data_IF_452512753033
#
_entry.id   IF_452512753033
#
_cell.length_a   1.000
_cell.length_b   1.000
_cell.length_c   1.000
_cell.angle_alpha   90.00
_cell.angle_beta   90.00
_cell.angle_gamma   90.00
#
_symmetry.space_group_name_H-M   'P 1'
#
loop_
_entity.id
_entity.type
_entity.pdbx_description
1 polymer ?
#
# COMPACT_ATOMS: atom_id res chain seq x y z
N UNK A 1 13.15 20.77 18.03
CA UNK A 1 14.66 20.02 17.26
C UNK A 1 14.18 20.69 15.74
N UNK A 2 14.74 20.83 14.60
CA UNK A 2 14.79 21.42 13.61
C UNK A 2 15.18 19.89 13.01
N UNK A 3 14.48 19.03 11.99
CA UNK A 3 14.79 17.58 11.45
C UNK A 3 14.41 17.71 10.00
N UNK A 4 15.40 17.08 8.94
CA UNK A 4 16.17 16.79 8.15
C UNK A 4 15.59 15.33 7.55
N UNK A 5 14.87 14.98 6.70
CA UNK A 5 15.03 13.56 6.15
C UNK A 5 15.62 13.16 4.93
N UNK A 6 16.70 12.77 4.56
CA UNK A 6 17.25 12.69 3.09
C UNK A 6 17.24 11.18 2.77
N UNK A 7 16.38 11.05 1.39
CA UNK A 7 16.11 9.59 0.96
C UNK A 7 16.55 9.45 -0.38
N UNK A 8 17.18 8.69 -0.80
CA UNK A 8 17.75 8.53 -1.94
C UNK A 8 16.71 7.90 -3.46
N UNK A 9 15.72 7.62 -2.88
CA UNK A 9 14.43 7.53 -3.60
C UNK A 9 13.41 8.61 -3.59
N UNK A 10 12.90 8.28 -4.76
CA UNK A 10 11.40 9.55 -4.79
C UNK A 10 10.34 9.56 -4.15
N UNK A 11 10.47 8.72 -2.85
CA UNK A 11 9.71 8.42 -1.80
C UNK A 11 10.07 8.19 -0.55
N UNK A 12 9.26 8.09 0.57
CA UNK A 12 9.64 8.19 1.69
C UNK A 12 8.90 6.54 2.01
N UNK A 13 9.10 5.98 2.71
CA UNK A 13 8.78 4.67 3.12
C UNK A 13 8.86 3.89 2.17
N UNK A 14 9.82 2.94 1.86
CA UNK A 14 10.06 2.26 0.17
C UNK A 14 9.07 1.25 0.13
N UNK A 15 8.69 0.43 1.43
CA UNK A 15 7.68 -0.36 1.45
C UNK A 15 6.32 -0.21 0.94
N UNK A 16 5.59 1.16 1.10
CA UNK A 16 4.04 1.48 0.44
C UNK A 16 4.73 1.97 -1.22
N UNK A 17 3.59 1.61 -1.69
CA UNK A 17 3.33 2.35 -2.82
C UNK A 17 3.20 4.03 -3.14
N UNK A 18 3.52 4.40 -4.10
CA UNK A 18 3.65 5.80 -4.14
C UNK A 18 2.41 6.86 -3.76
N UNK A 19 1.44 6.68 -4.39
CA UNK A 19 0.41 7.68 -3.51
C UNK A 19 -0.12 6.89 -2.09
N UNK A 20 0.14 5.70 -1.56
CA UNK A 20 0.20 5.60 0.08
C UNK A 20 1.31 6.45 0.84
N UNK A 21 2.57 6.27 -0.03
CA UNK A 21 3.55 6.77 0.77
C UNK A 21 3.64 8.79 0.84
N UNK A 22 2.63 9.09 0.19
CA UNK A 22 2.33 10.39 -0.44
C UNK A 22 1.92 11.06 1.46
N UNK A 23 0.46 10.10 1.64
CA UNK A 23 0.06 10.80 3.20
C UNK A 23 1.17 10.82 4.30
N UNK A 24 2.19 9.84 4.54
CA UNK A 24 3.65 9.91 5.15
C UNK A 24 4.74 11.14 4.83
N UNK A 25 4.35 11.57 3.72
CA UNK A 25 5.43 12.35 3.06
C UNK A 25 4.54 14.03 3.73
N UNK A 26 3.04 14.17 3.24
CA UNK A 26 1.98 15.21 3.87
C UNK A 26 2.32 15.34 5.58
N UNK A 27 2.05 14.11 6.09
CA UNK A 27 2.44 13.86 7.70
C UNK A 27 4.00 14.98 8.55
N UNK A 28 4.62 14.43 7.66
CA UNK A 28 6.36 14.70 7.90
C UNK A 28 6.62 16.68 7.54
N UNK A 29 5.97 16.86 6.70
CA UNK A 29 6.12 18.50 6.27
C UNK A 29 4.62 19.20 7.39
N UNK A 30 3.64 18.37 7.77
CA UNK A 30 2.76 19.39 8.20
C UNK A 30 3.74 19.61 9.66
N UNK A 31 4.51 18.34 10.26
CA UNK A 31 4.93 18.39 11.31
C UNK A 31 6.77 18.91 11.37
N UNK A 32 6.73 20.02 10.34
CA UNK A 32 7.84 20.52 9.91
C UNK A 32 9.24 20.10 9.69
N UNK A 33 9.18 19.05 9.05
CA UNK A 33 9.97 18.53 8.83
C UNK A 33 10.51 18.81 7.50
N UNK A 34 12.04 18.73 7.00
CA UNK A 34 12.16 19.14 6.03
C UNK A 34 12.41 17.90 5.27
N UNK A 35 12.45 17.43 3.76
CA UNK A 35 12.31 16.28 3.48
C UNK A 35 13.13 16.37 2.04
N UNK A 36 14.00 15.90 1.53
CA UNK A 36 14.74 15.77 0.27
C UNK A 36 14.49 14.24 -0.48
N UNK A 37 13.82 14.14 -1.35
CA UNK A 37 13.99 13.08 -2.35
C UNK A 37 15.03 13.05 -3.00
N UNK A 38 15.06 11.86 -4.04
CA UNK A 38 15.74 11.36 -5.03
C UNK A 38 17.24 12.01 -4.83
N UNK A 39 17.43 12.12 -3.80
CA UNK A 39 18.97 12.53 -3.68
C UNK A 39 19.73 11.98 -2.07
N UNK A 40 20.91 11.10 -2.50
CA UNK A 40 21.89 10.44 -1.37
C UNK A 40 22.42 11.56 -0.76
N UNK A 41 22.78 10.50 0.33
CA UNK A 41 24.19 11.60 1.21
C UNK A 41 25.47 11.07 0.83
N UNK A 42 26.46 12.31 0.14
CA UNK A 42 27.51 11.98 -0.42
C UNK A 42 28.85 12.10 0.72
N UNK A 43 28.72 12.92 1.45
CA UNK A 43 29.40 13.11 2.29
C UNK A 43 29.35 13.67 3.87
N UNK A 44 29.82 13.24 4.87
CA UNK A 44 29.29 13.99 6.26
C UNK A 44 31.28 14.47 7.20
N UNK A 45 30.65 15.65 7.34
CA UNK A 45 31.58 16.02 7.98
C UNK A 45 31.21 16.64 9.58
N UNK A 46 31.78 16.87 10.47
CA UNK A 46 31.43 17.37 11.96
C UNK A 46 30.21 18.16 12.07
N UNK A 47 29.89 19.06 11.05
CA UNK A 47 28.55 19.80 11.24
C UNK A 47 28.11 19.65 9.99
N UNK A 48 28.14 19.14 9.42
CA UNK A 48 27.97 19.38 7.41
C UNK A 48 27.11 17.96 6.68
N UNK A 49 26.27 17.41 6.48
CA UNK A 49 25.90 16.99 5.42
C UNK A 49 25.83 17.49 4.11
N UNK A 50 26.94 16.15 2.94
CA UNK A 50 27.14 17.20 1.81
C UNK A 50 25.64 16.07 0.93
N UNK A 51 24.75 16.71 0.25
CA UNK A 51 24.16 15.53 -0.62
C UNK A 51 24.78 15.38 -2.13
N UNK A 52 24.17 14.21 -2.87
CA UNK A 52 24.64 14.05 -3.67
C UNK A 52 24.07 15.34 -4.82
N UNK A 53 23.25 16.30 -4.57
CA UNK A 53 22.94 17.31 -5.75
C UNK A 53 24.23 18.26 -5.00
N UNK A 54 25.31 18.19 -4.52
CA UNK A 54 26.06 19.69 -3.97
C UNK A 54 25.22 20.56 -3.11
N UNK A 55 24.61 20.23 -2.28
CA UNK A 55 23.43 20.82 -1.68
C UNK A 55 24.04 20.48 0.24
N UNK A 56 24.23 21.70 0.72
CA UNK A 56 24.96 21.24 2.31
C UNK A 56 23.95 21.70 3.29
N UNK A 57 23.98 20.61 3.90
CA UNK A 57 22.85 20.92 5.22
C UNK A 57 23.81 20.75 6.15
N UNK A 58 23.52 22.21 7.20
CA UNK A 58 24.45 22.11 8.78
C UNK A 58 23.49 20.93 9.42
N UNK A 59 23.95 20.21 10.49
CA UNK A 59 23.51 19.09 11.12
C UNK A 59 24.27 18.80 12.36
N UNK A 60 23.99 18.52 13.72
CA UNK A 60 24.67 18.45 15.02
C UNK A 60 24.22 17.10 15.25
N UNK A 61 23.73 16.39 15.12
CA UNK A 61 23.28 15.00 14.87
C UNK A 61 22.77 14.21 13.60
N UNK A 62 23.60 13.46 12.93
CA UNK A 62 23.07 12.36 12.18
C UNK A 62 22.74 11.32 12.63
N UNK A 63 21.44 10.69 12.07
CA UNK A 63 20.96 9.52 12.34
C UNK A 63 20.69 8.48 11.02
N UNK A 64 22.23 8.02 11.26
CA UNK A 64 22.04 6.79 9.95
C UNK A 64 21.09 5.60 9.90
N UNK A 65 19.75 6.00 8.69
CA UNK A 65 18.75 5.22 8.86
C UNK A 65 18.64 4.30 7.49
N UNK A 66 19.48 3.71 7.19
CA UNK A 66 20.05 3.44 5.70
C UNK A 66 19.50 1.82 5.62
N UNK A 67 18.44 1.37 6.19
CA UNK A 67 18.25 -0.15 6.11
C UNK A 67 19.36 -1.00 6.86
N UNK A 68 18.80 -2.03 6.60
CA UNK A 68 19.65 -3.33 7.15
C UNK A 68 20.21 -4.24 6.47
N UNK A 69 21.29 -4.80 6.58
CA UNK A 69 21.95 -6.09 5.98
C UNK A 69 22.35 -7.21 7.03
N UNK A 70 22.11 -8.38 6.41
CA UNK A 70 22.19 -9.51 7.31
C UNK A 70 23.93 -9.76 8.00
N UNK A 71 23.70 -10.31 9.78
CA UNK A 71 25.21 -10.36 9.13
C UNK A 71 25.61 -11.75 9.36
N UNK A 72 26.67 -11.88 8.91
CA UNK A 72 26.89 -13.04 8.06
C UNK A 72 28.50 -13.79 8.45
N UNK A 73 29.32 -12.64 8.99
CA UNK A 73 30.88 -12.96 8.77
C UNK A 73 31.45 -14.52 9.57
N UNK A 74 30.20 -14.25 10.87
CA UNK A 74 30.97 -15.97 11.52
C UNK A 74 30.43 -17.24 11.08
N UNK A 75 28.76 -17.09 9.95
CA UNK A 75 28.45 -17.84 9.23
C UNK A 75 29.44 -18.31 8.24
N UNK A 76 29.58 -17.06 7.22
CA UNK A 76 31.01 -17.48 6.18
C UNK A 76 32.16 -18.09 7.01
N UNK A 77 32.51 -17.55 8.06
CA UNK A 77 33.94 -18.25 8.66
C UNK A 77 33.82 -19.56 8.99
N UNK A 78 32.50 -19.89 9.19
CA UNK A 78 32.26 -21.53 9.76
C UNK A 78 32.05 -22.25 8.13
N UNK A 79 32.34 -21.72 6.98
CA UNK A 79 32.01 -22.10 5.93
C UNK A 79 30.40 -23.04 5.54
N UNK A 80 29.38 -22.13 6.05
CA UNK A 80 27.82 -22.13 6.23
C UNK A 80 27.99 -21.43 4.91
N UNK A 81 26.55 -22.16 3.69
CA UNK A 81 26.15 -21.50 2.55
C UNK A 81 25.32 -20.46 2.59
N UNK A 82 25.51 -19.20 2.07
CA UNK A 82 24.59 -18.05 1.93
C UNK A 82 23.91 -18.22 0.85
N UNK A 83 22.49 -17.72 0.93
CA UNK A 83 21.43 -17.78 0.08
C UNK A 83 21.90 -16.21 -0.88
N UNK A 84 20.57 -16.75 -1.96
CA UNK A 84 20.94 -15.55 -3.19
C UNK A 84 20.63 -14.00 -2.35
N UNK A 85 19.89 -13.76 -1.03
CA UNK A 85 19.67 -12.50 -1.03
C UNK A 85 20.48 -11.95 0.19
N UNK A 86 21.65 -12.95 0.32
CA UNK A 86 23.09 -12.87 1.03
C UNK A 86 23.06 -12.87 2.78
N UNK A 87 21.85 -13.40 3.09
CA UNK A 87 21.94 -14.06 4.59
C UNK A 87 21.84 -15.63 4.23
N UNK A 88 22.05 -16.09 5.71
CA UNK A 88 22.13 -17.38 5.68
C UNK A 88 21.19 -18.35 5.14
N UNK A 89 21.52 -19.45 4.44
CA UNK A 89 20.95 -20.41 3.99
C UNK A 89 20.08 -21.16 4.96
N UNK A 90 19.08 -21.23 4.94
CA UNK A 90 18.40 -22.73 6.03
C UNK A 90 17.16 -22.81 5.09
N UNK A 91 17.05 -24.67 5.82
CA UNK A 91 15.83 -25.20 5.28
C UNK A 91 14.22 -24.68 5.90
N UNK A 92 13.33 -25.25 5.81
CA UNK A 92 11.95 -24.90 6.37
C UNK A 92 12.25 -25.36 8.39
N UNK A 93 13.08 -26.00 8.20
CA UNK A 93 13.13 -26.49 9.93
C UNK A 93 14.42 -25.36 10.38
N UNK A 94 14.73 -24.14 9.83
CA UNK A 94 16.00 -23.19 10.08
C UNK A 94 17.47 -23.91 10.41
N UNK A 95 17.54 -25.19 9.33
CA UNK A 95 19.26 -25.91 9.62
C UNK A 95 19.77 -25.13 8.51
N UNK A 96 20.86 -24.91 8.58
CA UNK A 96 21.95 -24.59 7.81
C UNK A 96 22.25 -25.39 6.93
N UNK A 97 23.49 -25.13 6.18
CA UNK A 97 23.99 -26.11 5.14
C UNK A 97 25.14 -27.25 6.13
N UNK A 98 25.24 -26.92 7.34
CA UNK A 98 25.34 -28.05 8.63
C UNK A 98 24.45 -28.57 9.41
N UNK A 99 24.06 -29.59 9.48
CA UNK A 99 22.89 -30.47 10.31
C UNK A 99 22.83 -29.81 12.04
N UNK A 100 23.84 -29.75 12.03
CA UNK A 100 24.00 -29.24 13.66
C UNK A 100 24.00 -28.06 14.15
N UNK A 101 23.98 -27.16 12.42
CA UNK A 101 24.05 -25.45 13.17
C UNK A 101 22.51 -24.85 12.53
N UNK A 102 21.81 -24.11 13.41
CA UNK A 102 20.38 -23.24 13.25
C UNK A 102 21.03 -22.32 12.93
N UNK A 103 19.97 -21.54 11.79
CA UNK A 103 19.91 -19.76 11.85
C UNK A 103 18.64 -19.59 11.92
N UNK A 104 18.94 -18.13 12.42
CA UNK A 104 17.15 -17.80 12.74
C UNK A 104 17.65 -16.29 12.83
N UNK A 105 15.59 -15.47 12.61
CA UNK A 105 15.76 -14.10 12.53
C UNK A 105 16.67 -13.12 11.70
N UNK A 106 16.90 -12.29 11.57
CA UNK A 106 17.15 -11.13 10.42
C UNK A 106 18.36 -11.94 9.85
N UNK A 107 19.12 -12.33 9.96
CA UNK A 107 20.41 -12.86 9.55
C UNK A 107 20.31 -14.09 8.76
N UNK A 108 19.05 -14.81 8.94
CA UNK A 108 18.74 -16.14 8.07
C UNK A 108 17.57 -15.86 7.23
N UNK A 109 18.05 -16.40 5.66
CA UNK A 109 16.88 -16.25 4.79
C UNK A 109 15.26 -16.96 4.97
N UNK A 110 14.47 -16.06 4.41
CA UNK A 110 13.36 -17.34 4.69
C UNK A 110 12.68 -17.17 2.92
N UNK A 111 11.35 -18.45 3.22
CA UNK A 111 10.78 -18.52 2.10
C UNK A 111 9.86 -18.01 2.01
N UNK A 112 9.21 -17.12 0.74
CA UNK A 112 8.07 -15.74 0.33
C UNK A 112 6.86 -16.54 0.95
N UNK A 113 5.74 -16.38 1.03
CA UNK A 113 4.41 -16.85 1.29
C UNK A 113 3.69 -16.63 -0.55
N UNK A 114 4.00 -15.92 -1.40
CA UNK A 114 3.61 -15.44 -2.38
C UNK A 114 4.09 -16.49 -3.39
N UNK A 115 5.10 -16.29 -3.49
CA UNK A 115 6.28 -17.10 -4.78
C UNK A 115 7.03 -18.19 -4.24
N UNK A 116 7.24 -18.55 -3.16
CA UNK A 116 8.57 -19.34 -2.28
C UNK A 116 9.88 -19.28 -2.53
N UNK A 117 9.81 -17.89 -3.35
CA UNK A 117 11.34 -17.42 -2.92
C UNK A 117 12.14 -16.90 -2.02
N UNK A 118 13.15 -16.66 -2.43
CA UNK A 118 14.19 -16.74 -1.18
C UNK A 118 13.49 -15.04 -0.89
N UNK A 119 13.55 -14.66 0.85
CA UNK A 119 13.78 -13.30 0.81
C UNK A 119 14.37 -13.34 2.61
N UNK A 120 14.76 -11.66 2.88
CA UNK A 120 15.05 -11.08 4.10
C UNK A 120 13.39 -10.45 4.35
N UNK A 121 13.26 -10.82 5.15
CA UNK A 121 12.06 -10.17 6.18
C UNK A 121 12.82 -10.02 7.77
N UNK A 122 13.46 -8.72 7.98
CA UNK A 122 13.97 -8.16 9.26
C UNK A 122 12.44 -8.10 9.98
N UNK A 123 12.09 -9.23 10.76
CA UNK A 123 10.89 -8.53 11.61
C UNK A 123 10.61 -9.37 12.91
N UNK A 124 10.48 -8.89 14.34
CA UNK A 124 10.96 -9.72 15.22
C UNK A 124 9.88 -10.93 15.08
N UNK A 125 8.41 -10.36 14.73
CA UNK A 125 7.57 -11.30 14.57
C UNK A 125 8.09 -12.38 14.16
N UNK A 126 8.22 -12.75 12.76
CA UNK A 126 8.87 -13.62 12.73
C UNK A 126 10.08 -14.48 12.94
N UNK A 127 11.22 -13.52 13.26
CA UNK A 127 12.45 -14.37 14.53
C UNK A 127 11.82 -15.15 15.01
N UNK A 128 10.82 -14.63 16.28
CA UNK A 128 10.34 -15.38 17.27
C UNK A 128 9.92 -16.74 16.90
N UNK A 129 8.94 -16.61 15.87
CA UNK A 129 8.50 -18.23 14.89
C UNK A 129 9.68 -18.96 14.41
N UNK A 130 9.89 -18.41 13.54
CA UNK A 130 11.57 -19.20 13.47
C UNK A 130 12.56 -19.99 14.84
N UNK A 131 12.22 -19.40 15.85
CA UNK A 131 13.46 -19.61 16.68
C UNK A 131 12.39 -20.85 17.39
N UNK A 132 11.35 -20.69 17.39
CA UNK A 132 10.33 -21.79 18.02
C UNK A 132 10.68 -22.87 17.24
N UNK A 133 10.40 -23.02 15.83
CA UNK A 133 10.17 -23.87 14.86
C UNK A 133 11.89 -24.87 15.29
N UNK A 134 12.86 -23.79 15.39
CA UNK A 134 14.09 -24.78 15.25
C UNK A 134 14.32 -25.72 16.69
N UNK A 135 13.50 -24.73 17.55
CA UNK A 135 13.88 -25.65 19.21
C UNK A 135 12.75 -26.68 19.14
N UNK A 136 11.34 -26.38 18.30
CA UNK A 136 10.64 -27.95 18.93
C UNK A 136 11.13 -28.97 17.50
N UNK A 137 11.68 -28.46 16.39
CA UNK A 137 12.65 -29.66 15.85
C UNK A 137 13.81 -30.15 16.51
N UNK A 138 14.60 -29.63 17.02
CA UNK A 138 15.89 -29.65 17.68
C UNK A 138 15.36 -31.40 18.86
N UNK A 139 14.22 -30.37 19.18
CA UNK A 139 13.57 -31.30 20.11
C UNK A 139 12.36 -32.97 19.70
N UNK A 140 12.73 -32.83 18.65
CA UNK A 140 11.86 -34.01 18.27
C UNK A 140 10.35 -33.69 17.45
N UNK A 141 9.93 -32.68 18.12
CA UNK A 141 8.33 -32.31 18.36
C UNK A 141 8.45 -32.07 16.60
N UNK A 142 6.75 -32.70 16.41
CA UNK A 142 6.19 -32.15 14.99
C UNK A 142 6.34 -30.67 15.07
N UNK A 143 6.75 -30.18 13.35
CA UNK A 143 6.73 -28.98 13.29
C UNK A 143 5.80 -28.00 12.18
N UNK A 144 5.49 -27.04 11.98
CA UNK A 144 4.48 -26.67 11.03
C UNK A 144 5.32 -25.75 10.47
N UNK A 145 6.18 -25.60 9.71
CA UNK A 145 7.07 -24.16 8.87
C UNK A 145 6.30 -23.83 8.05
N UNK A 146 6.01 -22.06 7.65
CA UNK A 146 5.19 -21.38 7.31
C UNK A 146 6.01 -20.18 6.82
N UNK A 147 5.75 -19.80 5.48
CA UNK A 147 6.23 -19.02 4.72
C UNK A 147 6.25 -17.66 5.05
N UNK A 148 7.27 -16.67 5.20
CA UNK A 148 7.01 -14.92 5.40
C UNK A 148 6.09 -14.43 4.84
N UNK A 149 5.35 -13.76 4.97
CA UNK A 149 4.21 -12.55 4.52
C UNK A 149 4.59 -11.35 4.57
N UNK A 150 5.13 -10.98 5.58
CA UNK A 150 6.43 -9.43 5.48
C UNK A 150 5.14 -8.69 6.46
N UNK A 151 4.33 -8.93 7.15
CA UNK A 151 3.46 -7.74 7.06
C UNK A 151 4.26 -7.02 8.73
N UNK A 152 4.13 -5.51 8.67
CA UNK A 152 4.96 -4.97 8.71
C UNK A 152 3.91 -3.53 9.43
N UNK A 153 4.57 -2.44 10.05
CA UNK A 153 3.97 -1.66 10.86
C UNK A 153 4.71 -0.87 11.87
N UNK A 154 4.53 0.96 11.07
CA UNK A 154 5.22 1.87 11.68
C UNK A 154 4.37 2.79 12.17
N UNK A 155 4.58 3.51 13.31
CA UNK A 155 4.09 4.96 13.22
C UNK A 155 4.78 6.35 13.15
N UNK A 156 4.45 6.73 12.38
CA UNK A 156 4.83 8.33 11.97
C UNK A 156 4.01 9.56 12.90
N UNK A 157 4.32 10.47 13.52
CA UNK A 157 3.93 11.28 14.70
C UNK A 157 2.44 10.89 15.22
N UNK A 158 1.12 10.77 14.26
CA UNK A 158 -0.13 10.44 14.93
C UNK A 158 -0.59 9.67 13.43
N UNK A 159 -0.02 9.16 12.85
CA UNK A 159 -0.20 8.66 11.33
C UNK A 159 0.15 7.12 11.99
N UNK A 160 -0.70 6.02 11.44
CA UNK A 160 -0.32 4.69 11.73
C UNK A 160 -0.34 4.11 10.08
N UNK A 161 0.96 3.75 9.82
CA UNK A 161 1.48 2.94 8.69
C UNK A 161 1.58 1.50 8.69
N UNK A 162 0.49 0.44 7.60
CA UNK A 162 0.99 -0.50 7.93
C UNK A 162 1.21 -1.66 6.29
N UNK A 163 1.61 -2.55 6.17
CA UNK A 163 1.46 -3.33 4.91
C UNK A 163 1.81 -5.01 5.47
N UNK A 164 1.38 -5.52 4.49
CA UNK A 164 0.79 -7.11 4.20
C UNK A 164 1.06 -7.44 2.47
N UNK A 165 1.97 -8.62 2.83
CA UNK A 165 1.86 -9.07 1.39
C UNK A 165 3.31 -8.37 0.41
N UNK A 166 2.80 -8.47 -0.90
CA UNK A 166 3.26 -7.52 -1.47
C UNK A 166 2.86 -6.07 -2.15
N UNK A 167 3.69 -5.27 -2.58
CA UNK A 167 3.12 -3.90 -2.96
C UNK A 167 2.89 -4.09 -4.41
N UNK A 168 2.19 -3.27 -5.27
CA UNK A 168 1.73 -3.32 -6.63
C UNK A 168 3.16 -3.37 -7.25
N UNK A 169 3.64 -2.35 -7.07
CA UNK A 169 5.18 -1.63 -7.56
C UNK A 169 6.07 -3.05 -7.18
N UNK A 170 6.13 -3.84 -6.92
CA UNK A 170 6.85 -5.34 -6.30
C UNK A 170 6.68 -5.87 -6.85
N UNK A 171 5.34 -6.00 -7.17
CA UNK A 171 4.29 -7.16 -8.31
C UNK A 171 4.58 -6.75 -10.00
N UNK A 172 4.70 -5.40 -10.22
CA UNK A 172 5.17 -4.75 -11.51
C UNK A 172 6.31 -4.96 -11.67
N UNK A 173 7.26 -5.03 -11.34
CA UNK A 173 8.64 -5.29 -10.84
C UNK A 173 9.41 -6.81 -11.29
N UNK A 174 8.14 -7.74 -10.91
CA UNK A 174 8.40 -9.19 -10.81
C UNK A 174 7.26 -9.84 -12.17
N UNK A 175 6.95 -8.53 -12.85
CA UNK A 175 6.24 -8.93 -14.21
C UNK A 175 4.88 -9.79 -13.96
N UNK A 176 4.30 -9.50 -12.17
CA UNK A 176 3.11 -10.53 -12.01
C UNK A 176 1.95 -9.52 -12.16
N UNK A 177 1.22 -10.00 -12.75
CA UNK A 177 -0.37 -9.26 -12.91
C UNK A 177 -1.03 -8.78 -11.71
N UNK A 178 -1.42 -7.89 -11.69
CA UNK A 178 -2.08 -7.33 -10.12
C UNK A 178 -3.08 -6.22 -10.47
N UNK A 179 -4.22 -6.15 -9.84
CA UNK A 179 -5.33 -4.61 -9.54
C UNK A 179 -5.10 -4.49 -8.31
N UNK A 180 -4.69 -3.14 -8.39
CA UNK A 180 -5.10 -2.51 -7.15
C UNK A 180 -6.16 -2.16 -6.80
N UNK A 181 -6.96 -1.92 -5.46
CA UNK A 181 -8.36 -1.37 -4.98
C UNK A 181 -7.95 -0.52 -4.05
N UNK A 182 -8.48 0.69 -3.97
CA UNK A 182 -8.33 1.92 -2.97
C UNK A 182 -9.85 2.14 -2.38
N UNK A 183 -9.87 2.19 -1.08
CA UNK A 183 -11.03 2.80 -0.34
C UNK A 183 -10.60 3.63 0.95
N UNK A 184 -11.61 4.56 0.93
CA UNK A 184 -11.11 5.82 1.97
C UNK A 184 -12.04 6.10 3.24
N UNK A 185 -12.31 4.75 4.28
CA UNK A 185 -13.50 4.97 5.06
C UNK A 185 -12.95 5.45 6.16
N UNK A 186 -13.50 5.61 6.81
CA UNK A 186 -13.90 5.68 8.59
C UNK A 186 -12.85 4.99 9.23
N UNK A 187 -12.73 5.41 10.60
CA UNK A 187 -12.23 3.81 11.72
C UNK A 187 -13.44 3.46 12.16
N UNK A 188 -14.24 3.88 12.37
CA UNK A 188 -15.54 3.68 13.13
C UNK A 188 -16.99 4.39 12.58
N UNK A 189 -17.98 4.15 12.70
CA UNK A 189 -19.72 4.70 12.16
C UNK A 189 -18.77 6.25 12.15
N UNK A 190 -19.19 6.87 11.39
CA UNK A 190 -18.96 8.45 10.95
C UNK A 190 -20.05 9.55 12.13
N UNK A 191 -21.17 9.04 12.22
CA UNK A 191 -21.99 9.73 13.04
C UNK A 191 -21.95 9.55 14.76
N UNK A 192 -20.71 8.83 14.64
CA UNK A 192 -20.07 8.34 16.21
C UNK A 192 -18.97 9.56 16.66
N UNK A 193 -18.64 10.21 17.97
CA UNK A 193 -17.60 11.12 17.45
C UNK A 193 -16.11 10.60 17.50
N UNK A 194 -15.15 11.31 17.26
CA UNK A 194 -13.96 10.88 17.25
C UNK A 194 -13.62 9.85 15.65
N UNK A 195 -14.72 9.79 14.95
CA UNK A 195 -14.14 8.76 13.65
C UNK A 195 -12.88 9.70 12.64
N UNK A 196 -12.00 8.86 12.57
CA UNK A 196 -10.88 9.43 11.29
C UNK A 196 -10.79 8.54 10.30
N UNK A 197 -10.48 9.26 9.42
CA UNK A 197 -10.43 8.69 7.83
C UNK A 197 -9.04 7.78 7.98
N UNK A 198 -9.02 6.66 7.11
CA UNK A 198 -7.84 6.16 6.75
C UNK A 198 -8.02 5.75 5.29
N UNK A 199 -6.74 5.51 4.44
CA UNK A 199 -6.69 5.05 3.29
C UNK A 199 -6.10 3.67 3.40
N UNK A 200 -7.02 2.91 2.42
CA UNK A 200 -6.39 1.18 2.98
C UNK A 200 -6.35 1.04 0.89
N UNK A 201 -4.89 0.40 1.00
CA UNK A 201 -4.75 -0.49 -0.50
C UNK A 201 -5.18 -2.00 -0.34
N UNK A 202 -6.16 -2.73 -1.45
CA UNK A 202 -5.95 -3.80 -1.41
C UNK A 202 -5.03 -4.53 -3.00
N UNK A 203 -4.23 -5.39 -2.88
CA UNK A 203 -3.88 -5.79 -4.53
C UNK A 203 -4.09 -7.25 -4.36
N UNK A 204 -4.96 -7.24 -5.26
CA UNK A 204 -5.17 -8.59 -5.84
C UNK A 204 -4.78 -9.24 -7.27
N UNK A 205 -4.62 -10.64 -7.23
CA UNK A 205 -4.54 -11.13 -8.53
C UNK A 205 -5.98 -11.11 -9.60
N UNK A 206 -5.91 -10.70 -10.75
CA UNK A 206 -6.80 -9.99 -11.52
C UNK A 206 -7.64 -11.52 -12.29
N UNK A 207 -6.68 -12.48 -12.47
CA UNK A 207 -6.99 -14.02 -12.47
C UNK A 207 -8.33 -14.68 -11.92
N UNK A 208 -7.87 -14.55 -10.36
CA UNK A 208 -8.73 -15.09 -9.38
C UNK A 208 -8.72 -15.20 -8.15
N UNK A 209 -8.52 -13.55 -7.82
CA UNK A 209 -9.13 -12.62 -6.76
C UNK A 209 -7.83 -12.86 -5.70
N UNK A 210 -7.24 -13.97 -5.98
CA UNK A 210 -5.97 -13.80 -4.61
C UNK A 210 -5.47 -13.13 -4.13
N UNK A 211 -5.52 -12.37 -2.65
CA UNK A 211 -4.97 -11.26 -2.09
C UNK A 211 -3.48 -11.67 -2.28
N UNK A 212 -2.98 -10.53 -2.99
CA UNK A 212 -1.19 -10.07 -2.78
C UNK A 212 -0.74 -9.72 -2.23
N UNK A 213 -1.35 -8.46 -1.11
CA UNK A 213 -1.25 -7.68 -0.69
C UNK A 213 -1.78 -6.78 -0.10
N UNK A 214 -1.48 -5.98 0.97
CA UNK A 214 -2.49 -4.70 0.98
C UNK A 214 -1.59 -3.56 2.02
N UNK A 215 -1.75 -2.07 2.17
CA UNK A 215 -1.63 -0.85 2.64
C UNK A 215 -2.42 -0.44 3.31
N UNK A 216 -2.13 0.17 4.43
CA UNK A 216 -2.86 1.08 5.09
C UNK A 216 -2.38 2.13 5.65
N UNK A 217 -2.89 3.61 5.41
CA UNK A 217 -2.33 4.49 6.41
C UNK A 217 -3.67 5.41 7.03
N UNK A 218 -3.66 6.26 7.93
CA UNK A 218 -4.28 6.48 8.75
C UNK A 218 -4.23 6.66 10.08
N UNK A 219 -4.85 7.68 10.68
CA UNK A 219 -4.65 7.96 12.38
C UNK A 219 -5.07 6.98 13.66
N UNK A 220 -6.23 5.82 13.19
CA UNK A 220 -7.00 5.05 13.64
C UNK A 220 -7.47 3.92 13.09
N UNK A 221 -7.11 2.60 13.76
CA UNK A 221 -7.46 1.35 13.54
C UNK A 221 -7.32 0.55 12.19
N UNK A 222 -6.45 0.76 12.06
CA UNK A 222 -5.24 0.60 10.57
C UNK A 222 -4.75 -0.83 10.96
N UNK A 223 -4.49 -0.87 12.13
CA UNK A 223 -3.49 -2.15 12.72
C UNK A 223 -4.53 -2.70 11.93
N UNK A 224 -6.03 -3.07 12.80
CA UNK A 224 -6.94 -3.66 13.18
C UNK A 224 -7.53 -4.43 11.59
N UNK A 225 -7.48 -3.50 10.42
CA UNK A 225 -7.88 -3.75 9.04
C UNK A 225 -6.65 -4.81 8.55
N UNK A 226 -5.17 -4.17 8.73
CA UNK A 226 -4.48 -4.71 8.42
C UNK A 226 -3.83 -6.33 8.88
N UNK A 227 -4.04 -6.49 10.35
CA UNK A 227 -4.12 -8.03 10.56
C UNK A 227 -5.46 -8.56 9.74
N UNK A 228 -6.43 -8.25 10.18
CA UNK A 228 -7.32 -9.27 8.92
C UNK A 228 -7.02 -9.20 7.72
N UNK A 229 -6.81 -8.52 7.29
CA UNK A 229 -6.49 -9.12 5.56
C UNK A 229 -5.07 -9.98 6.01
N UNK A 230 -3.72 -9.95 6.91
CA UNK A 230 -2.75 -10.36 6.42
C UNK A 230 -2.85 -12.21 7.10
N UNK A 231 -4.34 -11.97 7.98
CA UNK A 231 -5.15 -13.19 8.44
C UNK A 231 -5.81 -13.96 7.17
N UNK A 232 -6.59 -13.43 6.32
CA UNK A 232 -7.45 -13.49 5.20
C UNK A 232 -6.10 -14.07 3.92
N UNK A 233 -5.13 -13.49 3.81
CA UNK A 233 -3.83 -13.67 3.30
C UNK A 233 -3.44 -15.07 3.48
N UNK A 234 -2.95 -14.93 4.56
CA UNK A 234 -2.89 -16.38 5.00
C UNK A 234 -3.36 -17.78 5.10
N UNK A 235 -4.84 -17.25 5.35
CA UNK A 235 -5.88 -18.88 5.05
C UNK A 235 -6.00 -18.95 3.77
N UNK A 236 -5.79 -18.47 2.83
CA UNK A 236 -5.98 -18.06 1.30
C UNK A 236 -7.20 -17.64 0.79
N UNK A 237 -8.21 -16.74 1.48
CA UNK A 237 -9.32 -16.54 1.16
C UNK A 237 -9.15 -15.28 -0.19
N UNK A 238 -9.78 -14.95 -0.82
CA UNK A 238 -10.67 -14.48 -2.27
C UNK A 238 -10.30 -13.14 -1.87
N UNK A 239 -9.93 -12.09 -2.39
CA UNK A 239 -10.65 -10.77 -2.04
C UNK A 239 -12.02 -10.48 -1.83
N UNK A 240 -12.78 -11.03 -2.81
CA UNK A 240 -14.53 -11.23 -2.80
C UNK A 240 -15.02 -11.48 -1.51
N UNK A 241 -14.60 -12.87 -0.71
CA UNK A 241 -14.68 -13.32 0.27
C UNK A 241 -14.68 -12.56 1.42
N UNK A 242 -13.71 -11.26 1.89
CA UNK A 242 -13.37 -10.43 2.31
C UNK A 242 -14.72 -9.54 2.92
N UNK A 243 -16.04 -9.64 1.81
CA UNK A 243 -17.11 -9.16 1.85
C UNK A 243 -17.90 -9.84 3.10
N UNK A 244 -18.18 -11.14 2.94
CA UNK A 244 -18.42 -11.98 4.10
C UNK A 244 -18.30 -12.29 5.46
N UNK A 245 -16.81 -11.54 5.83
CA UNK A 245 -16.70 -11.57 6.83
C UNK A 245 -17.05 -10.62 8.45
N UNK A 246 -17.73 -12.03 9.17
CA UNK A 246 -18.62 -11.25 9.84
C UNK A 246 -17.60 -10.57 11.27
N UNK A 247 -17.28 -9.43 11.00
CA UNK A 247 -16.43 -8.44 11.81
C UNK A 247 -17.05 -7.90 12.70
N UNK A 248 -16.63 -7.99 14.09
CA UNK A 248 -16.79 -7.20 15.17
C UNK A 248 -17.41 -5.88 15.35
N UNK A 249 -18.77 -5.18 15.22
CA UNK A 249 -19.16 -4.20 15.69
C UNK A 249 -19.75 -3.44 16.56
N UNK A 250 -19.88 -2.19 16.30
CA UNK A 250 -20.83 -1.38 17.22
C UNK A 250 -20.08 -0.33 16.99
N UNK A 251 -20.60 1.16 17.44
CA UNK A 251 -20.87 2.73 16.78
C UNK A 251 -18.43 2.89 16.78
N UNK A 252 -18.16 2.91 18.15
CA UNK A 252 -17.17 3.32 18.55
C UNK A 252 -16.13 2.70 17.77
N UNK A 253 -16.36 1.19 17.27
CA UNK A 253 -15.12 -0.03 17.20
C UNK A 253 -15.22 -0.08 15.74
N UNK A 254 -16.40 0.69 14.91
CA UNK A 254 -16.55 0.17 13.32
C UNK A 254 -17.59 0.57 12.92
N UNK A 255 -17.81 0.22 11.98
CA UNK A 255 -19.20 1.05 10.55
C UNK A 255 -19.84 -0.73 10.35
N UNK A 256 -20.85 -0.73 10.29
CA UNK A 256 -21.37 -1.77 10.39
C UNK A 256 -21.45 -3.10 8.45
N UNK A 257 -20.48 -1.61 7.44
CA UNK A 257 -19.84 -2.24 6.53
C UNK A 257 -18.10 -1.98 7.55
N UNK A 258 -17.13 -2.70 7.51
CA UNK A 258 -16.08 -2.71 8.46
C UNK A 258 -15.25 -2.55 7.03
N UNK A 259 -14.03 -1.61 6.83
CA UNK A 259 -13.22 -1.34 5.48
C UNK A 259 -12.69 -1.87 5.36
N UNK A 260 -12.76 -3.35 5.82
CA UNK A 260 -12.64 -4.64 5.62
C UNK A 260 -13.45 -5.47 3.85
N UNK A 261 -14.71 -5.19 5.00
CA UNK A 261 -15.49 -5.79 3.89
C UNK A 261 -15.63 -4.89 2.81
N UNK A 262 -15.75 -3.25 2.90
CA UNK A 262 -15.67 -2.36 2.04
C UNK A 262 -14.43 -3.12 0.75
N UNK A 263 -13.37 -3.17 0.68
CA UNK A 263 -13.02 -3.71 0.55
C UNK A 263 -13.20 -4.98 -1.09
N UNK A 264 -14.05 -6.32 -0.34
CA UNK A 264 -14.81 -7.35 -0.55
C UNK A 264 -15.26 -7.24 -1.69
N UNK A 265 -16.36 -6.09 -1.37
CA UNK A 265 -17.23 -5.31 -1.96
C UNK A 265 -16.86 -4.63 -3.27
N UNK A 266 -15.45 -4.15 -3.13
CA UNK A 266 -15.18 -3.48 -4.29
C UNK A 266 -14.51 -4.68 -5.31
N UNK A 267 -13.85 -5.62 -4.95
CA UNK A 267 -13.36 -6.76 -5.22
C UNK A 267 -14.27 -7.75 -6.49
N UNK A 268 -15.35 -7.59 -5.61
CA UNK A 268 -16.23 -8.48 -5.97
C UNK A 268 -17.09 -7.65 -7.23
N UNK A 269 -17.48 -6.54 -7.10
CA UNK A 269 -17.74 -5.60 -8.48
C UNK A 269 -16.71 -5.44 -9.71
N UNK A 270 -15.52 -5.44 -8.99
CA UNK A 270 -14.00 -5.68 -10.19
C UNK A 270 -14.16 -6.98 -10.97
N UNK A 271 -14.23 -8.01 -10.61
CA UNK A 271 -13.67 -9.16 -10.72
C UNK A 271 -15.41 -10.18 -11.61
N UNK A 272 -16.31 -9.29 -10.43
CA UNK A 272 -17.82 -9.70 -11.54
C UNK A 272 -18.11 -9.59 -12.92
N UNK A 273 -16.90 -7.96 -13.41
CA UNK A 273 -17.30 -7.37 -14.25
C UNK A 273 -18.33 -6.21 -14.75
N UNK A 274 -18.83 -6.22 -13.29
CA UNK A 274 -20.12 -5.33 -13.15
C UNK A 274 -19.90 -3.67 -13.42
N UNK A 275 -18.37 -3.45 -13.14
CA UNK A 275 -17.55 -2.10 -13.90
C UNK A 275 -16.21 -2.61 -13.96
N UNK A 276 -15.75 -1.79 -14.51
CA UNK A 276 -14.03 -1.30 -14.57
C UNK A 276 -13.71 -0.24 -13.76
N UNK A 277 -12.62 -0.10 -13.60
CA UNK A 277 -11.36 0.85 -12.90
C UNK A 277 -10.03 1.61 -13.76
N UNK A 278 -9.78 2.75 -13.45
CA UNK A 278 -8.53 3.08 -13.73
C UNK A 278 -8.06 3.32 -12.82
N UNK A 279 -6.16 3.35 -12.60
CA UNK A 279 -5.35 3.87 -11.46
C UNK A 279 -5.19 5.18 -11.84
N UNK A 280 -5.04 5.78 -10.51
CA UNK A 280 -4.49 7.38 -10.76
C UNK A 280 -3.03 7.46 -11.75
N UNK A 281 -2.30 7.10 -11.83
CA UNK A 281 -1.22 6.58 -12.75
C UNK A 281 -1.95 6.72 -14.44
N UNK A 282 -2.74 5.95 -14.83
CA UNK A 282 -3.36 5.96 -16.22
C UNK A 282 -4.06 7.13 -16.58
N UNK A 283 -4.31 8.30 -15.77
CA UNK A 283 -5.44 9.73 -16.20
C UNK A 283 -4.76 10.34 -16.84
N UNK A 284 -3.56 10.45 -16.84
CA UNK A 284 -2.98 11.14 -18.07
C UNK A 284 -3.06 10.81 -19.70
N UNK A 285 -2.71 9.52 -19.67
CA UNK A 285 -2.70 8.77 -20.98
C UNK A 285 -4.13 8.24 -21.25
N UNK A 286 -5.33 8.23 -20.23
CA UNK A 286 -6.29 8.15 -20.93
C UNK A 286 -6.69 9.26 -21.40
N UNK A 287 -6.63 10.50 -20.89
CA UNK A 287 -7.04 11.93 -21.57
C UNK A 287 -6.39 12.46 -22.64
N UNK A 288 -4.89 12.16 -22.65
CA UNK A 288 -4.63 12.24 -24.34
C UNK A 288 -4.78 11.06 -25.39
N UNK A 289 -5.48 10.26 -24.71
CA UNK A 289 -6.36 9.43 -25.65
C UNK A 289 -7.78 10.11 -26.41
N UNK A 290 -8.39 10.79 -25.90
CA UNK A 290 -9.20 11.56 -26.38
C UNK A 290 -10.78 10.95 -24.70
N UNK A 291 -10.17 9.99 -23.67
CA UNK A 291 -11.17 9.78 -22.70
C UNK A 291 -11.72 11.17 -22.07
N UNK A 292 -13.29 11.21 -21.98
CA UNK A 292 -13.39 12.01 -21.09
C UNK A 292 -13.64 12.08 -19.46
N UNK A 293 -12.52 13.10 -18.96
CA UNK A 293 -12.91 13.15 -17.61
C UNK A 293 -14.30 13.63 -16.78
N UNK A 294 -14.49 12.72 -16.61
CA UNK A 294 -16.22 12.97 -15.91
C UNK A 294 -16.47 13.42 -14.30
N UNK A 295 -16.33 14.11 -13.72
CA UNK A 295 -16.16 15.01 -12.35
C UNK A 295 -17.51 14.90 -11.67
N UNK A 296 -18.05 13.83 -11.30
CA UNK A 296 -19.15 13.82 -10.78
C UNK A 296 -19.67 14.16 -9.11
N UNK A 297 -19.22 14.44 -8.80
CA UNK A 297 -18.87 15.15 -7.39
C UNK A 297 -19.85 17.11 -7.50
N UNK A 298 -20.33 17.17 -5.98
CA UNK A 298 -21.11 18.45 -6.61
C UNK A 298 -20.23 19.73 -6.81
N UNK A 299 -20.68 20.46 -7.38
CA UNK A 299 -20.21 22.09 -7.65
C UNK A 299 -18.83 22.94 -7.29
N UNK A 300 -19.74 22.41 -6.32
CA UNK A 300 -18.93 23.29 -4.95
C UNK A 300 -17.69 22.18 -4.44
N UNK A 301 -17.36 21.06 -4.24
CA UNK A 301 -15.91 20.08 -4.35
C UNK A 301 -15.50 20.18 -5.33
N UNK A 302 -15.83 20.08 -6.64
CA UNK A 302 -15.46 20.44 -8.10
C UNK A 302 -14.50 21.72 -8.05
N UNK A 303 -15.06 23.36 -7.64
CA UNK A 303 -14.62 24.17 -7.67
C UNK A 303 -12.97 24.89 -6.16
N UNK A 304 -13.36 23.60 -5.29
CA UNK A 304 -12.21 23.16 -4.47
C UNK A 304 -10.86 22.58 -4.95
N UNK A 305 -11.12 22.17 -6.18
CA UNK A 305 -10.01 21.34 -6.78
C UNK A 305 -10.43 19.97 -7.63
N UNK A 306 -9.69 20.03 -8.94
CA UNK A 306 -10.57 18.96 -9.54
C UNK A 306 -9.34 18.61 -10.18
N UNK A 307 -9.59 17.62 -11.22
CA UNK A 307 -8.51 16.76 -12.03
C UNK A 307 -8.60 17.54 -13.44
N UNK A 308 -7.57 18.57 -13.88
CA UNK A 308 -7.58 19.13 -15.13
C UNK A 308 -8.18 18.60 -16.52
N UNK A 309 -9.12 19.75 -17.11
CA UNK A 309 -9.68 19.57 -18.30
C UNK A 309 -11.11 18.40 -17.89
N UNK A 310 -11.57 18.09 -16.73
CA UNK A 310 -12.32 17.50 -16.25
C UNK A 310 -13.96 18.32 -16.62
N UNK A 311 -15.22 17.51 -16.83
CA UNK A 311 -16.45 18.44 -17.12
C UNK A 311 -16.78 17.71 -15.91
N UNK A 312 -17.92 18.73 -15.32
CA UNK A 312 -18.47 18.85 -14.00
C UNK A 312 -19.88 18.01 -14.45
N UNK A 313 -20.62 17.33 -13.59
CA UNK A 313 -21.86 16.83 -13.77
C UNK A 313 -22.29 15.71 -12.39
N UNK A 314 -22.32 16.76 -11.29
CA UNK A 314 -23.08 15.98 -10.38
C UNK A 314 -23.83 14.96 -10.60
N UNK A 315 -23.37 13.61 -9.61
CA UNK A 315 -24.19 12.52 -9.58
C UNK A 315 -25.54 12.19 -10.14
N UNK A 316 -26.28 12.90 -9.10
CA UNK A 316 -27.59 13.47 -9.09
C UNK A 316 -28.65 13.91 -10.10
N UNK A 317 -27.62 15.02 -10.42
CA UNK A 317 -28.28 15.30 -11.70
C UNK A 317 -27.48 14.53 -13.18
N UNK A 318 -26.91 13.73 -13.56
CA UNK A 318 -26.07 12.69 -14.29
C UNK A 318 -27.61 12.21 -15.16
N UNK A 319 -28.32 11.74 -14.93
CA UNK A 319 -29.66 11.11 -15.91
C UNK A 319 -30.17 12.16 -16.96
N UNK A 320 -30.67 13.53 -16.09
CA UNK A 320 -31.02 14.61 -17.21
C UNK A 320 -29.78 15.08 -17.76
N UNK A 321 -28.47 15.00 -17.38
CA UNK A 321 -27.56 15.81 -18.13
C UNK A 321 -26.75 15.32 -19.40
N UNK A 322 -26.66 13.72 -19.34
CA UNK A 322 -25.98 12.48 -20.10
C UNK A 322 -26.17 13.39 -21.49
N UNK A 323 -26.72 13.44 -22.47
CA UNK A 323 -26.85 14.60 -23.49
C UNK A 323 -26.03 15.57 -23.51
N UNK A 324 -25.10 15.87 -22.24
CA UNK A 324 -23.70 16.77 -22.40
C UNK A 324 -22.49 15.86 -23.01
N UNK A 325 -22.75 14.82 -22.72
CA UNK A 325 -21.82 13.94 -22.82
C UNK A 325 -21.42 13.41 -24.30
N UNK A 326 -20.54 14.06 -24.69
CA UNK A 326 -20.28 13.58 -26.70
C UNK A 326 -18.53 12.88 -26.23
N UNK A 327 -18.87 11.65 -25.94
CA UNK A 327 -17.43 10.90 -25.76
C UNK A 327 -17.93 9.78 -26.14
N UNK A 328 -17.01 8.59 -26.60
CA UNK A 328 -17.21 7.61 -26.76
C UNK A 328 -16.70 6.60 -25.17
N UNK A 329 -15.63 6.67 -24.69
CA UNK A 329 -15.28 6.65 -23.29
C UNK A 329 -15.19 7.66 -22.62
N UNK A 330 -15.36 7.26 -20.97
CA UNK A 330 -16.00 8.25 -20.04
C UNK A 330 -15.22 7.54 -18.63
N UNK A 331 -14.08 8.45 -18.60
CA UNK A 331 -13.42 7.99 -16.75
C UNK A 331 -14.50 9.10 -15.62
N UNK A 332 -14.85 8.25 -14.88
CA UNK A 332 -15.64 8.69 -13.85
C UNK A 332 -14.95 8.86 -12.80
N UNK A 333 -14.97 10.15 -11.76
CA UNK A 333 -14.26 10.97 -10.89
C UNK A 333 -15.45 11.35 -9.83
N UNK A 334 -14.84 10.78 -8.39
CA UNK A 334 -15.64 10.96 -7.34
C UNK A 334 -14.78 11.29 -6.26
N UNK A 335 -15.12 11.73 -5.29
CA UNK A 335 -14.65 11.95 -4.03
C UNK A 335 -13.09 11.04 -3.77
N UNK A 336 -13.95 9.50 -3.33
CA UNK A 336 -13.52 8.16 -2.67
C UNK A 336 -14.17 6.85 -3.99
N UNK A 337 -14.38 7.09 -5.01
CA UNK A 337 -14.85 5.98 -5.77
C UNK A 337 -16.49 5.25 -5.64
N UNK A 338 -17.08 5.45 -4.47
CA UNK A 338 -18.30 5.14 -3.93
C UNK A 338 -19.43 5.87 -5.39
N UNK A 339 -19.09 7.00 -5.34
CA UNK A 339 -20.51 7.96 -5.97
C UNK A 339 -20.03 7.29 -7.74
N UNK A 340 -18.99 7.75 -7.80
CA UNK A 340 -18.56 7.10 -9.23
C UNK A 340 -19.10 5.61 -9.59
N UNK A 341 -18.82 5.05 -8.69
CA UNK A 341 -19.51 3.32 -8.92
C UNK A 341 -20.86 3.68 -9.57
N UNK A 342 -21.76 4.39 -8.77
CA UNK A 342 -23.37 5.03 -9.07
C UNK A 342 -23.08 5.35 -10.16
N UNK A 343 -22.10 6.16 -10.71
CA UNK A 343 -22.01 7.01 -12.16
C UNK A 343 -21.96 5.71 -13.05
N UNK A 344 -21.11 5.15 -12.77
CA UNK A 344 -20.52 4.23 -14.31
C UNK A 344 -21.73 3.48 -14.21
N UNK A 345 -22.66 2.99 -13.44
CA UNK A 345 -23.58 1.92 -13.31
C UNK A 345 -24.72 3.07 -14.05
N UNK A 346 -24.90 4.00 -14.26
CA UNK A 346 -26.38 5.29 -14.97
C UNK A 346 -25.86 5.14 -16.55
N UNK A 347 -24.60 5.44 -16.68
CA UNK A 347 -24.02 5.74 -18.12
C UNK A 347 -23.94 4.37 -18.53
N UNK A 348 -23.41 3.11 -18.07
CA UNK A 348 -23.16 2.26 -19.15
C UNK A 348 -24.70 1.53 -19.17
N UNK A 349 -25.76 1.76 -18.44
CA UNK A 349 -27.15 1.31 -18.90
C UNK A 349 -28.01 2.17 -19.82
N UNK A 350 -27.18 3.48 -20.10
CA UNK A 350 -27.83 4.31 -20.83
C UNK A 350 -26.71 4.04 -22.49
N UNK A 351 -25.80 3.46 -22.11
CA UNK A 351 -25.00 3.05 -23.62
C UNK A 351 -23.37 3.81 -23.33
N UNK A 352 -23.38 4.10 -22.59
CA UNK A 352 -21.77 4.97 -22.80
C UNK A 352 -20.95 4.14 -22.09
N UNK A 353 -19.63 3.90 -22.96
CA UNK A 353 -18.80 2.98 -22.42
C UNK A 353 -17.53 3.88 -21.18
N UNK A 354 -18.17 3.42 -19.75
CA UNK A 354 -17.39 4.16 -18.45
C UNK A 354 -16.76 3.42 -17.57
N UNK A 355 -15.69 3.78 -16.84
CA UNK A 355 -15.17 3.17 -15.81
C UNK A 355 -15.05 4.27 -14.58
N UNK A 356 -14.91 3.77 -13.57
CA UNK A 356 -14.53 4.63 -12.37
C UNK A 356 -12.90 4.80 -12.41
N UNK A 357 -12.33 5.83 -11.97
CA UNK A 357 -11.55 6.09 -11.11
C UNK A 357 -11.11 5.69 -10.04
N UNK A 358 -10.02 4.65 -9.72
CA UNK A 358 -10.14 3.43 -8.25
C UNK A 358 -9.50 4.79 -7.33
N UNK A 359 -9.74 4.90 -6.39
CA UNK A 359 -9.95 5.73 -4.60
C UNK A 359 -10.43 7.22 -5.39
N UNK A 360 -10.96 7.83 -6.56
CA UNK A 360 -11.43 8.63 -6.59
C UNK A 360 -10.26 10.07 -6.47
N UNK A 361 -10.69 11.54 -6.90
CA UNK A 361 -10.26 12.58 -6.92
C UNK A 361 -8.96 12.46 -5.40
N UNK A 362 -9.38 11.45 -3.99
CA UNK A 362 -8.79 11.47 -2.82
C UNK A 362 -7.70 10.93 -3.12
N UNK A 363 -7.32 9.73 -3.90
CA UNK A 363 -6.44 8.92 -4.14
C UNK A 363 -5.44 9.93 -5.28
N UNK A 364 -5.81 10.00 -6.28
CA UNK A 364 -5.15 11.29 -7.49
C UNK A 364 -4.76 12.58 -6.76
N UNK A 365 -4.99 13.19 -6.19
CA UNK A 365 -4.80 14.68 -5.69
C UNK A 365 -3.68 14.11 -4.86
N UNK A 366 -3.52 12.98 -4.16
CA UNK A 366 -1.68 12.93 -2.99
C UNK A 366 -1.34 11.68 -3.77
N UNK A 367 -1.39 11.45 -5.17
CA UNK A 367 -0.38 10.96 -5.87
C UNK A 367 0.84 11.59 -6.81
N UNK A 368 2.22 11.38 -6.52
CA UNK A 368 3.37 12.10 -7.36
C UNK A 368 3.10 12.70 -8.53
N UNK A 369 2.04 12.22 -9.25
CA UNK A 369 1.34 13.21 -10.59
C UNK A 369 0.72 14.32 -10.06
N UNK A 370 -0.27 14.27 -9.26
CA UNK A 370 -1.09 15.68 -8.53
C UNK A 370 -0.42 16.63 -8.18
N UNK A 371 0.95 15.88 -6.87
CA UNK A 371 1.75 16.82 -6.87
C UNK A 371 2.83 17.65 -7.97
N UNK A 372 3.40 17.13 -8.48
CA UNK A 372 4.17 18.06 -9.74
C UNK A 372 3.73 18.81 -10.50
N UNK A 373 1.67 18.86 -10.43
CA UNK A 373 1.14 19.72 -11.43
C UNK A 373 0.65 21.06 -10.31
N UNK A 374 1.07 20.86 -8.64
CA UNK A 374 1.02 21.85 -7.62
C UNK A 374 2.44 22.39 -7.82
N UNK A 375 3.48 22.30 -8.36
CA UNK A 375 4.93 22.69 -8.77
C UNK A 375 5.61 22.91 -10.12
N UNK A 376 4.14 22.98 -11.05
CA UNK A 376 4.53 23.68 -12.08
C UNK A 376 3.97 24.60 -12.82
#
# INVERSE_FOLDING_TARGET
>A
IDTTVVEATEQVLAPLDPEMAEHVLDELVLHGVAVYLGTGVEALDAHTVTLANGERLGADLVVVAIGVRPEVRLARAAGLTLGPRGGIAVDEYQRTSDPAVYAVGDAAEKSDALDGSATLVPLANIANRQGRVAADHIAGRPVRPRPAIGTAIVKVFGLTVAVTGWSEKRLRAAGRPAQAIHTHPSSHAGYYPGAKGMALKLVIDPTDGAILGAQGVGRDGVDKRIDVIATALRAGLRAEELADLELAYAPPFSSAKDPVNMLGYVAENVLSGLGSTSQWDEVADLQSEGTLLLDVRTAREFTHGHIPGSLNIPVDELRERVGEIDAAEVLVICQVGVRGWTAVRILRALGVDARNLDGGFETWSRSPVARSLEFA
#
